data_IF_103300677767
#
_entry.id   IF_103300677767
#
_cell.length_a   1.000
_cell.length_b   1.000
_cell.length_c   1.000
_cell.angle_alpha   90.00
_cell.angle_beta   90.00
_cell.angle_gamma   90.00
#
_symmetry.space_group_name_H-M   'P 1'
#
loop_
_entity.id
_entity.type
_entity.pdbx_description
1 polymer ?
#
# COMPACT_ATOMS: atom_id res chain seq x y z
N UNK A 1 29.68 -78.84 46.53
CA UNK A 1 30.77 -77.63 46.29
C UNK A 1 30.43 -76.96 44.69
N UNK A 2 29.84 -75.80 44.45
CA UNK A 2 29.30 -75.20 43.22
C UNK A 2 30.31 -73.97 43.13
N UNK A 3 31.41 -73.95 42.17
CA UNK A 3 32.02 -72.90 41.68
C UNK A 3 31.68 -71.92 40.84
N UNK A 4 32.03 -70.82 41.46
CA UNK A 4 31.68 -69.53 41.12
C UNK A 4 32.23 -68.99 39.49
N UNK A 5 31.20 -68.80 38.25
CA UNK A 5 32.05 -68.22 37.17
C UNK A 5 31.38 -66.60 37.39
N UNK A 6 32.14 -65.95 37.89
CA UNK A 6 32.26 -64.43 37.13
C UNK A 6 33.01 -63.61 35.96
N UNK A 7 31.83 -63.12 35.53
CA UNK A 7 32.41 -61.80 34.43
C UNK A 7 32.11 -62.15 33.27
N UNK A 8 32.03 -61.73 31.95
CA UNK A 8 32.53 -60.30 31.18
C UNK A 8 31.58 -59.76 30.62
N UNK A 9 31.09 -58.43 30.87
CA UNK A 9 30.18 -57.78 30.31
C UNK A 9 31.28 -56.75 29.36
N UNK A 10 31.52 -57.19 28.17
CA UNK A 10 32.35 -56.56 27.18
C UNK A 10 31.14 -55.42 27.05
N UNK A 11 31.02 -54.49 26.78
CA UNK A 11 30.18 -53.13 26.63
C UNK A 11 30.76 -52.75 25.49
N UNK A 12 30.12 -53.02 24.31
CA UNK A 12 30.42 -52.30 23.06
C UNK A 12 30.75 -50.55 23.24
N UNK A 13 31.40 -49.94 23.03
CA UNK A 13 32.06 -48.37 23.39
C UNK A 13 31.31 -47.43 22.11
N UNK A 14 29.99 -47.23 22.29
CA UNK A 14 29.11 -46.75 20.92
C UNK A 14 30.05 -45.44 20.74
N UNK A 15 30.58 -45.65 19.74
CA UNK A 15 31.12 -44.42 18.75
C UNK A 15 30.36 -43.19 18.87
N UNK A 16 31.05 -41.55 18.91
CA UNK A 16 30.29 -40.66 18.91
C UNK A 16 29.97 -40.38 17.45
N UNK A 17 28.67 -40.23 17.16
CA UNK A 17 27.64 -39.69 15.81
C UNK A 17 28.47 -38.03 15.45
N UNK A 18 29.04 -37.80 14.73
CA UNK A 18 29.46 -36.44 14.17
C UNK A 18 27.98 -35.78 14.09
N UNK A 19 27.89 -34.48 14.56
CA UNK A 19 26.72 -33.72 14.25
C UNK A 19 27.03 -33.34 13.13
N UNK A 20 25.68 -33.39 11.90
CA UNK A 20 25.90 -32.48 10.80
C UNK A 20 25.67 -31.07 11.19
N UNK A 21 26.99 -30.26 10.33
CA UNK A 21 27.14 -28.65 10.19
C UNK A 21 25.84 -28.41 10.18
N UNK A 22 25.30 -27.23 10.95
CA UNK A 22 24.11 -26.25 10.43
C UNK A 22 24.55 -25.38 9.21
N UNK A 23 23.27 -25.79 8.40
CA UNK A 23 23.46 -25.17 7.10
C UNK A 23 23.17 -23.72 7.23
N UNK A 24 23.80 -22.91 6.80
CA UNK A 24 23.63 -21.43 6.72
C UNK A 24 22.16 -20.79 6.75
N UNK A 25 21.61 -20.45 7.85
CA UNK A 25 20.00 -20.16 7.43
C UNK A 25 19.97 -18.98 6.45
N UNK A 26 19.30 -18.91 5.28
CA UNK A 26 19.31 -17.79 4.57
C UNK A 26 18.22 -17.32 5.23
N UNK A 27 18.14 -15.98 5.63
CA UNK A 27 17.01 -14.82 6.01
C UNK A 27 15.99 -14.77 5.24
N UNK A 28 14.30 -15.48 5.58
CA UNK A 28 13.52 -15.09 5.22
C UNK A 28 13.46 -13.86 4.22
N UNK A 29 13.55 -13.92 2.81
CA UNK A 29 13.63 -12.39 2.18
C UNK A 29 11.90 -11.97 2.40
N UNK A 30 12.21 -10.39 2.14
CA UNK A 30 10.57 -9.78 2.61
C UNK A 30 9.41 -10.95 1.74
N UNK A 31 8.58 -11.59 1.74
CA UNK A 31 7.52 -11.68 1.76
C UNK A 31 6.89 -10.54 0.76
N UNK A 32 6.75 -10.71 -0.44
CA UNK A 32 5.56 -9.94 -1.77
C UNK A 32 4.28 -9.97 -0.75
N UNK A 33 4.49 -8.47 -0.06
CA UNK A 33 2.96 -8.03 0.48
C UNK A 33 2.17 -8.09 -0.65
N UNK A 34 0.91 -9.09 -0.53
CA UNK A 34 0.10 -9.06 -1.39
C UNK A 34 -0.49 -7.38 -1.08
N UNK A 35 -0.62 -7.19 -2.39
CA UNK A 35 -0.28 -5.46 -2.42
C UNK A 35 -2.31 -5.40 -2.61
N UNK A 36 -2.93 -5.36 -1.00
CA UNK A 36 -3.97 -5.69 -0.17
C UNK A 36 -4.98 -4.78 -1.68
N UNK A 37 -5.87 -5.03 -2.45
CA UNK A 37 -6.67 -4.59 -3.53
C UNK A 37 -8.11 -4.13 -1.97
N UNK A 38 -7.30 -2.49 -1.36
CA UNK A 38 -8.13 -1.89 -0.62
C UNK A 38 -9.13 -1.72 -1.84
N UNK A 39 -10.85 -2.38 -1.15
CA UNK A 39 -11.68 -2.30 -1.84
C UNK A 39 -12.06 -0.96 -2.00
N UNK A 40 -11.75 0.17 -1.47
CA UNK A 40 -12.73 1.74 -1.13
C UNK A 40 -11.54 2.18 -2.21
N UNK A 41 -10.29 1.84 -3.04
CA UNK A 41 -8.97 2.78 -3.18
C UNK A 41 -10.37 3.01 -4.49
N UNK A 42 -11.09 2.44 -5.64
CA UNK A 42 -11.58 2.93 -6.94
C UNK A 42 -12.68 4.06 -5.86
N UNK A 43 -13.27 3.94 -4.72
CA UNK A 43 -14.21 5.07 -4.13
C UNK A 43 -13.68 6.21 -3.87
N UNK A 44 -12.07 5.94 -3.25
CA UNK A 44 -11.33 7.13 -2.73
C UNK A 44 -10.65 7.91 -3.87
N UNK A 45 -10.45 7.23 -5.53
CA UNK A 45 -10.26 8.05 -6.54
C UNK A 45 -11.33 9.06 -7.21
N UNK A 46 -12.63 8.18 -6.86
CA UNK A 46 -13.97 8.65 -7.14
C UNK A 46 -14.41 10.19 -6.71
N UNK A 47 -13.92 10.20 -5.59
CA UNK A 47 -14.43 11.11 -4.69
C UNK A 47 -13.12 12.31 -4.86
N UNK A 48 -11.64 11.73 -5.02
CA UNK A 48 -10.59 12.40 -5.44
C UNK A 48 -10.89 13.20 -6.63
N UNK A 49 -11.44 12.66 -7.67
CA UNK A 49 -11.46 13.25 -9.04
C UNK A 49 -12.26 14.44 -9.09
N UNK A 50 -13.16 15.14 -7.90
CA UNK A 50 -13.54 16.29 -8.32
C UNK A 50 -14.92 16.52 -9.09
N UNK A 51 -16.08 16.45 -9.16
CA UNK A 51 -17.03 16.04 -9.99
C UNK A 51 -16.92 17.29 -11.50
N UNK A 52 -17.64 17.02 -12.61
CA UNK A 52 -17.92 17.71 -13.60
C UNK A 52 -18.00 19.49 -12.95
N UNK A 53 -16.98 20.50 -13.63
CA UNK A 53 -16.89 22.13 -13.18
C UNK A 53 -17.64 21.92 -14.29
N UNK A 54 -18.81 22.95 -14.17
CA UNK A 54 -20.03 23.56 -14.85
C UNK A 54 -19.22 24.88 -14.82
N UNK A 55 -19.68 25.36 -16.19
CA UNK A 55 -18.71 26.76 -16.84
C UNK A 55 -20.09 27.78 -17.98
N UNK A 56 -20.00 28.57 -17.79
CA UNK A 56 -21.20 29.74 -17.99
C UNK A 56 -20.40 30.63 -18.88
N UNK A 57 -21.32 31.18 -19.96
CA UNK A 57 -20.56 32.53 -21.07
C UNK A 57 -21.44 33.47 -19.98
N UNK A 58 -20.98 34.24 -19.67
CA UNK A 58 -21.65 35.47 -19.16
C UNK A 58 -20.63 36.54 -20.30
N UNK A 59 -22.12 37.87 -20.89
CA UNK A 59 -21.65 38.94 -21.36
C UNK A 59 -22.15 40.16 -20.27
N UNK A 60 -21.00 40.96 -20.00
CA UNK A 60 -20.57 42.38 -19.33
C UNK A 60 -21.15 43.20 -19.93
N UNK A 61 -21.93 44.16 -19.58
CA UNK A 61 -22.25 45.81 -19.61
C UNK A 61 -21.27 46.29 -20.99
N UNK A 62 -19.84 46.01 -20.65
CA UNK A 62 -19.05 46.40 -21.19
C UNK A 62 -18.73 46.06 -22.92
N UNK A 63 -19.46 44.90 -23.59
CA UNK A 63 -19.49 44.53 -24.46
C UNK A 63 -19.04 42.77 -24.36
N UNK A 64 -17.70 43.01 -23.60
CA UNK A 64 -17.17 41.65 -23.57
C UNK A 64 -18.28 40.16 -23.49
N UNK A 65 -17.54 39.01 -23.67
CA UNK A 65 -17.90 38.15 -23.35
C UNK A 65 -17.00 36.76 -23.23
N UNK A 66 -17.30 36.41 -21.88
CA UNK A 66 -15.83 35.21 -21.73
C UNK A 66 -17.16 34.43 -20.93
N UNK A 67 -16.36 33.07 -20.39
CA UNK A 67 -16.64 31.98 -19.74
C UNK A 67 -16.13 31.62 -18.11
N UNK A 68 -16.78 31.50 -17.46
CA UNK A 68 -16.24 31.25 -15.72
C UNK A 68 -16.97 30.42 -15.37
N UNK A 69 -16.52 29.80 -14.18
CA UNK A 69 -16.90 28.66 -13.74
C UNK A 69 -18.48 29.42 -12.97
N UNK A 70 -19.26 28.34 -12.41
CA UNK A 70 -20.66 29.05 -12.69
C UNK A 70 -20.56 29.52 -10.79
N UNK A 71 -20.97 30.71 -10.26
CA UNK A 71 -20.57 30.90 -9.08
C UNK A 71 -21.67 31.78 -8.98
N UNK A 72 -21.55 32.27 -7.30
CA UNK A 72 -22.82 33.60 -7.33
C UNK A 72 -22.40 35.11 -7.40
N UNK A 73 -20.96 35.23 -8.03
CA UNK A 73 -20.06 36.84 -8.50
C UNK A 73 -19.01 36.25 -9.35
N UNK A 74 -18.95 36.77 -10.37
CA UNK A 74 -18.09 36.61 -11.37
C UNK A 74 -17.62 37.96 -11.67
N UNK A 75 -16.57 38.33 -12.42
CA UNK A 75 -15.97 39.62 -12.35
C UNK A 75 -15.26 40.18 -14.17
N UNK A 76 -15.83 40.68 -14.63
CA UNK A 76 -15.42 40.61 -16.04
C UNK A 76 -13.79 40.91 -16.48
N UNK A 77 -12.95 40.56 -16.62
CA UNK A 77 -11.45 40.47 -17.21
C UNK A 77 -11.38 41.63 -17.79
N UNK A 78 -12.22 42.10 -18.68
CA UNK A 78 -11.82 43.37 -19.64
C UNK A 78 -11.97 44.52 -18.89
N UNK A 79 -12.94 44.48 -17.80
CA UNK A 79 -13.03 46.38 -17.07
C UNK A 79 -13.46 45.89 -15.58
N UNK A 80 -13.21 44.96 -14.97
CA UNK A 80 -13.03 44.69 -13.32
C UNK A 80 -14.42 44.59 -13.17
N UNK A 81 -15.96 44.94 -13.58
CA UNK A 81 -16.74 44.79 -13.64
C UNK A 81 -17.29 43.83 -12.87
N UNK A 82 -17.88 43.52 -11.52
CA UNK A 82 -18.63 42.67 -10.92
C UNK A 82 -19.92 42.80 -11.23
N UNK A 83 -20.53 41.06 -12.01
CA UNK A 83 -21.81 40.53 -11.98
C UNK A 83 -22.42 39.40 -11.26
N UNK A 84 -23.49 40.25 -10.09
CA UNK A 84 -23.99 38.60 -9.58
C UNK A 84 -25.21 39.15 -10.07
N UNK A 85 -25.70 37.43 -9.23
CA UNK A 85 -27.46 37.39 -9.89
C UNK A 85 -28.26 36.45 -8.75
#
# INVERSE_FOLDING_TARGET
>A
MRLSRTTDNRRPTARPRARPAALPQVPPGPTPRTRGTDPLAAERRLRSSGGPVDNATYGCGCGYVFEAPVSTGVTCPHCGTGQAW
#
